data_IF_998725446408
#
_entry.id   IF_998725446408
#
_cell.length_a   1.000
_cell.length_b   1.000
_cell.length_c   1.000
_cell.angle_alpha   90.00
_cell.angle_beta   90.00
_cell.angle_gamma   90.00
#
_symmetry.space_group_name_H-M   'P 1'
#
loop_
_entity.id
_entity.type
_entity.pdbx_description
1 polymer ?
#
# COMPACT_ATOMS: atom_id res chain seq x y z
N UNK A 1 -13.43 -8.35 -17.88
CA UNK A 1 -14.46 -7.68 -16.90
C UNK A 1 -14.25 -8.65 -15.76
N UNK A 2 -14.83 -7.80 -14.68
CA UNK A 2 -14.79 -8.46 -13.33
C UNK A 2 -15.63 -9.58 -13.82
N UNK A 3 -15.80 -10.95 -13.43
CA UNK A 3 -16.78 -11.98 -12.97
C UNK A 3 -17.82 -11.86 -11.94
N UNK A 4 -19.31 -11.48 -12.22
CA UNK A 4 -20.46 -11.61 -11.39
C UNK A 4 -20.12 -12.50 -9.88
N UNK A 5 -19.58 -13.70 -9.99
CA UNK A 5 -19.20 -14.43 -8.92
C UNK A 5 -18.47 -13.94 -8.27
N UNK A 6 -17.31 -13.22 -8.65
CA UNK A 6 -15.97 -12.59 -7.67
C UNK A 6 -16.71 -11.10 -7.17
N UNK A 7 -17.79 -10.77 -7.64
CA UNK A 7 -18.58 -9.36 -6.60
C UNK A 7 -19.08 -10.32 -5.54
N UNK A 8 -19.90 -11.10 -5.87
CA UNK A 8 -20.61 -11.73 -4.75
C UNK A 8 -19.82 -12.51 -3.35
N UNK A 9 -18.67 -12.99 -4.05
CA UNK A 9 -17.83 -13.49 -2.92
C UNK A 9 -17.47 -12.20 -2.46
N UNK A 10 -17.01 -11.36 -2.61
CA UNK A 10 -16.24 -10.22 -2.33
C UNK A 10 -17.78 -9.22 -1.27
N UNK A 11 -18.59 -9.50 -1.98
CA UNK A 11 -20.13 -9.13 -0.83
C UNK A 11 -20.14 -9.66 0.47
N UNK A 12 -19.67 -10.92 0.23
CA UNK A 12 -20.18 -11.96 1.29
C UNK A 12 -18.79 -11.75 2.54
N UNK A 13 -17.64 -11.84 1.80
CA UNK A 13 -16.05 -11.42 2.89
C UNK A 13 -16.87 -10.20 3.45
N UNK A 14 -17.06 -9.23 3.18
CA UNK A 14 -17.33 -7.69 3.62
C UNK A 14 -18.16 -7.64 4.56
N UNK A 15 -18.96 -8.69 4.13
CA UNK A 15 -20.33 -8.48 5.30
C UNK A 15 -20.22 -9.53 6.73
N UNK A 16 -19.43 -10.25 6.34
CA UNK A 16 -18.67 -11.06 7.68
C UNK A 16 -17.38 -10.49 8.54
N UNK A 17 -16.44 -9.87 7.42
CA UNK A 17 -15.67 -8.99 8.25
C UNK A 17 -16.14 -8.11 9.01
N UNK A 18 -17.54 -7.22 8.66
CA UNK A 18 -18.02 -6.23 9.68
C UNK A 18 -18.78 -6.92 10.54
N UNK A 19 -19.51 -8.23 10.92
CA UNK A 19 -19.80 -9.14 11.74
C UNK A 19 -18.60 -9.20 13.41
N UNK A 20 -17.33 -9.72 12.45
CA UNK A 20 -16.44 -9.74 13.27
C UNK A 20 -15.72 -8.29 14.24
N UNK A 21 -16.01 -7.31 13.10
CA UNK A 21 -15.38 -6.32 13.68
C UNK A 21 -16.48 -5.39 14.86
N UNK A 22 -17.53 -5.74 14.34
CA UNK A 22 -18.90 -4.86 15.35
C UNK A 22 -18.75 -5.74 16.80
N UNK A 23 -18.38 -7.38 17.10
CA UNK A 23 -18.11 -7.93 17.94
C UNK A 23 -17.23 -7.48 18.81
N UNK A 24 -16.43 -6.94 18.47
CA UNK A 24 -14.91 -6.37 19.22
C UNK A 24 -13.99 -7.28 18.86
N UNK A 25 -13.68 -7.87 17.95
CA UNK A 25 -12.96 -9.02 17.50
C UNK A 25 -11.49 -8.77 16.71
N UNK A 26 -10.12 -9.22 16.84
CA UNK A 26 -8.73 -8.45 16.51
C UNK A 26 -8.76 -8.97 15.15
N UNK A 27 -9.19 -7.90 13.97
CA UNK A 27 -8.59 -7.99 12.63
C UNK A 27 -7.52 -8.22 12.56
N UNK A 28 -6.71 -9.27 12.08
CA UNK A 28 -5.02 -9.40 11.55
C UNK A 28 -4.95 -8.79 10.02
N UNK A 29 -4.63 -7.62 9.15
CA UNK A 29 -4.85 -8.08 7.53
C UNK A 29 -2.99 -8.22 7.47
N UNK A 30 -3.26 -9.30 6.65
CA UNK A 30 -1.89 -9.70 5.99
C UNK A 30 -1.37 -10.39 4.69
N UNK A 31 -0.51 -9.26 4.18
CA UNK A 31 -0.35 -9.21 2.65
C UNK A 31 1.13 -9.56 2.53
N UNK A 32 1.84 -10.12 1.29
CA UNK A 32 2.84 -10.39 0.70
C UNK A 32 2.96 -8.97 -0.48
N UNK A 33 4.67 -8.55 -0.57
CA UNK A 33 4.69 -7.35 -1.39
C UNK A 33 6.05 -7.79 -1.58
N UNK A 34 6.54 -7.62 -3.17
CA UNK A 34 7.50 -7.65 -3.52
C UNK A 34 8.24 -6.46 -3.58
N UNK A 35 9.05 -5.79 -2.45
CA UNK A 35 10.33 -4.40 -2.91
C UNK A 35 11.18 -4.70 -3.82
N UNK A 36 11.38 -4.43 -4.96
CA UNK A 36 12.22 -4.24 -6.19
C UNK A 36 13.08 -3.06 -5.59
N UNK A 37 14.74 -3.31 -4.91
CA UNK A 37 15.77 -2.86 -4.34
C UNK A 37 15.99 -1.58 -5.68
N UNK A 38 16.13 -1.73 -6.50
CA UNK A 38 16.06 -0.77 -7.91
C UNK A 38 16.12 0.28 -7.65
N UNK A 39 17.10 1.27 -7.22
CA UNK A 39 16.75 2.70 -7.07
C UNK A 39 18.00 3.38 -8.36
N UNK A 40 16.58 3.75 -9.50
CA UNK A 40 17.41 4.44 -10.52
C UNK A 40 17.21 5.95 -10.35
N UNK A 41 18.52 7.21 -10.08
CA UNK A 41 18.15 8.62 -10.41
C UNK A 41 17.46 8.90 -11.85
N UNK A 42 16.23 9.39 -11.60
CA UNK A 42 15.52 10.05 -12.80
C UNK A 42 16.84 11.22 -13.41
N UNK A 43 17.72 12.06 -12.51
CA UNK A 43 17.65 13.64 -13.09
C UNK A 43 19.71 13.14 -12.88
N UNK A 44 20.31 13.30 -14.26
CA UNK A 44 22.06 13.15 -13.97
C UNK A 44 22.26 14.66 -14.73
N UNK A 45 23.73 14.64 -14.29
CA UNK A 45 24.06 16.00 -14.94
C UNK A 45 24.98 15.54 -15.97
N UNK A 46 24.91 16.69 -17.21
CA UNK A 46 26.10 16.79 -18.23
C UNK A 46 26.83 17.68 -18.60
N UNK A 47 27.54 17.72 -19.67
CA UNK A 47 28.08 18.96 -19.70
C UNK A 47 27.33 19.48 -20.67
N UNK A 48 27.39 21.15 -20.49
CA UNK A 48 26.33 21.63 -21.57
C UNK A 48 26.72 21.21 -23.01
N UNK A 49 25.48 20.81 -23.62
CA UNK A 49 25.66 20.51 -25.32
C UNK A 49 25.11 19.31 -25.69
N UNK A 50 25.46 18.42 -24.51
CA UNK A 50 25.63 16.83 -24.00
C UNK A 50 24.37 16.15 -23.86
N UNK A 51 24.20 15.52 -24.27
CA UNK A 51 22.76 14.60 -23.38
C UNK A 51 23.32 13.54 -22.21
N UNK A 52 22.31 14.05 -20.71
CA UNK A 52 22.92 13.22 -19.86
C UNK A 52 22.15 11.86 -20.33
N UNK A 53 23.23 11.23 -20.20
CA UNK A 53 23.01 9.66 -19.98
C UNK A 53 23.42 8.62 -19.10
N UNK A 54 22.53 8.29 -18.45
CA UNK A 54 22.92 7.35 -17.05
C UNK A 54 22.15 6.20 -17.60
N UNK A 55 24.21 5.47 -18.12
CA UNK A 55 24.48 3.91 -18.02
C UNK A 55 23.46 2.90 -16.74
N UNK A 56 22.27 3.17 -16.98
CA UNK A 56 22.02 1.93 -16.24
C UNK A 56 22.16 0.30 -16.11
N UNK A 57 23.07 -0.12 -14.87
CA UNK A 57 23.40 -1.33 -15.02
C UNK A 57 21.70 -2.20 -14.83
N UNK A 58 22.08 -3.65 -15.39
CA UNK A 58 20.42 -4.10 -15.79
C UNK A 58 20.34 -4.19 -14.85
N UNK A 59 18.90 -4.08 -14.58
CA UNK A 59 18.06 -4.17 -13.02
C UNK A 59 17.68 -4.98 -12.31
N UNK A 60 18.25 -6.28 -12.44
CA UNK A 60 18.61 -7.30 -11.48
C UNK A 60 19.50 -6.90 -10.07
N UNK A 61 18.04 -6.34 -9.50
CA UNK A 61 18.65 -5.57 -8.16
C UNK A 61 18.13 -6.88 -7.46
N UNK A 62 18.71 -7.13 -5.97
CA UNK A 62 17.90 -8.12 -5.22
C UNK A 62 16.52 -7.30 -4.97
N UNK A 63 15.10 -8.63 -5.11
CA UNK A 63 14.46 -8.28 -4.70
C UNK A 63 14.33 -8.72 -3.43
N UNK A 64 13.56 -7.68 -2.10
CA UNK A 64 13.34 -7.70 -0.96
C UNK A 64 11.80 -8.44 -1.09
N UNK A 65 11.78 -9.71 -0.32
CA UNK A 65 10.32 -10.09 0.13
C UNK A 65 9.97 -9.68 1.29
N UNK A 66 8.93 -9.16 1.53
CA UNK A 66 7.99 -8.69 2.64
C UNK A 66 6.79 -9.55 3.07
N UNK A 67 6.77 -10.06 3.84
CA UNK A 67 5.53 -10.49 4.86
C UNK A 67 5.22 -9.83 6.11
N UNK A 68 3.97 -8.75 5.83
CA UNK A 68 3.86 -8.35 6.87
C UNK A 68 2.02 -8.25 7.10
N UNK A 69 1.88 -7.98 8.75
CA UNK A 69 0.62 -8.01 9.74
C UNK A 69 0.79 -6.68 10.29
N UNK A 70 -1.12 -6.21 9.67
CA UNK A 70 -1.03 -5.04 10.57
C UNK A 70 -2.57 -4.97 11.49
N UNK A 71 -2.41 -4.95 12.28
CA UNK A 71 -3.96 -5.21 13.42
C UNK A 71 -4.40 -3.17 13.27
N UNK A 72 -5.67 -3.17 13.01
CA UNK A 72 -6.41 -2.13 13.48
C UNK A 72 -6.79 -1.96 14.56
N UNK A 73 -5.97 -0.89 15.76
CA UNK A 73 -6.42 -0.76 17.21
C UNK A 73 -7.09 0.76 16.71
N UNK A 74 -7.10 1.18 15.16
CA UNK A 74 -7.55 2.84 14.73
C UNK A 74 -9.02 2.95 14.29
N UNK A 75 -9.88 3.80 14.58
CA UNK A 75 -10.44 4.19 13.97
C UNK A 75 -10.72 3.94 12.35
N UNK A 76 -11.64 2.87 12.07
CA UNK A 76 -11.28 2.24 10.76
C UNK A 76 -12.36 3.21 9.65
N UNK A 77 -11.58 4.25 8.91
CA UNK A 77 -12.16 4.67 7.86
C UNK A 77 -12.56 4.02 6.40
N UNK A 78 -14.38 3.85 5.79
CA UNK A 78 -13.98 3.56 4.51
C UNK A 78 -14.57 4.75 3.31
N UNK A 79 -13.52 4.46 2.53
CA UNK A 79 -13.34 4.95 1.53
C UNK A 79 -12.05 5.91 1.19
N UNK A 80 -11.68 6.91 -0.22
CA UNK A 80 -10.41 7.67 -0.30
C UNK A 80 -10.55 8.51 1.11
N UNK A 81 -9.32 8.88 1.44
CA UNK A 81 -8.84 9.75 2.76
C UNK A 81 -8.20 10.43 1.49
N UNK A 82 -8.46 11.58 1.73
CA UNK A 82 -7.20 12.94 1.11
C UNK A 82 -6.25 13.07 2.51
N UNK A 83 -5.14 13.48 1.66
CA UNK A 83 -3.75 13.82 2.74
C UNK A 83 -3.96 15.03 3.79
N UNK A 84 -5.05 15.82 3.67
CA UNK A 84 -5.69 16.35 4.95
C UNK A 84 -6.46 15.93 5.84
N UNK A 85 -7.21 14.86 5.52
CA UNK A 85 -8.39 14.39 6.78
C UNK A 85 -7.34 12.84 7.25
N UNK A 86 -6.22 11.97 6.26
CA UNK A 86 -5.17 11.73 6.76
C UNK A 86 -4.19 12.36 8.20
N UNK A 87 -3.70 13.57 8.16
CA UNK A 87 -3.28 14.55 8.96
C UNK A 87 -3.89 14.62 10.01
N UNK A 88 -5.34 14.92 9.85
CA UNK A 88 -6.04 14.88 10.94
C UNK A 88 -6.39 13.69 11.96
N UNK A 89 -6.38 12.38 11.54
CA UNK A 89 -6.53 11.47 12.14
C UNK A 89 -5.15 10.94 12.43
N UNK A 90 -4.51 11.45 11.71
CA UNK A 90 -2.95 11.01 12.85
C UNK A 90 -2.57 12.22 14.21
N UNK A 91 -3.45 13.45 13.80
CA UNK A 91 -3.54 14.32 14.95
C UNK A 91 -4.08 13.78 16.07
N UNK A 92 -5.17 13.27 15.82
CA UNK A 92 -6.47 12.91 17.15
C UNK A 92 -5.88 11.53 17.87
N UNK A 93 -4.92 10.79 17.15
CA UNK A 93 -4.08 9.72 17.51
C UNK A 93 -3.36 10.00 18.57
N UNK A 94 -2.83 11.50 18.97
CA UNK A 94 -1.80 11.82 19.86
C UNK A 94 -2.45 13.01 20.78
N UNK A 95 -4.06 13.14 21.18
CA UNK A 95 -4.52 13.91 21.56
C UNK A 95 -5.61 13.01 22.47
#
# INVERSE_FOLDING_TARGET
>A
MNKTENKNKRKEFVEDLKKHASRGDMIVFQDETNFNMYLSRNEGYSRVGERATVALTPSQGSNLHVHGGVSVLLSTHSGSVTKQENAHFVADLFT
#
